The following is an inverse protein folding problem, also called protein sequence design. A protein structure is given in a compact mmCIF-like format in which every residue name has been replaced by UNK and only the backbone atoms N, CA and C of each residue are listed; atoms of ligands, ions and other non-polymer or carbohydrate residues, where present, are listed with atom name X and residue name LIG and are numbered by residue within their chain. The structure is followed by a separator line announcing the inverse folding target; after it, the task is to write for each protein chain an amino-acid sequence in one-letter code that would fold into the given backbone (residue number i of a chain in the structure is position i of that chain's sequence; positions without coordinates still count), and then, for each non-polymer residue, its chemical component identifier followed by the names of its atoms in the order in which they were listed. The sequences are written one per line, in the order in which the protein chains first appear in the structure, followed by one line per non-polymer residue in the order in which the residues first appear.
data_IF_934027661796
#
_entry.id   IF_934027661796
#
_cell.length_a   1.000
_cell.length_b   1.000
_cell.length_c   1.000
_cell.angle_alpha   90.00
_cell.angle_beta   90.00
_cell.angle_gamma   90.00
#
_symmetry.space_group_name_H-M   'P 1'
#
loop_
_entity.id
_entity.type
_entity.pdbx_description
1 polymer ?
#
# COMPACT_ATOMS: atom_id res chain seq x y z
N UNK A 1 -19.31 -18.10 -2.23
CA UNK A 1 -18.26 -18.60 -2.97
C UNK A 1 -16.58 -19.15 -2.58
N UNK A 2 -16.47 -19.96 -3.40
CA UNK A 2 -14.90 -20.34 -3.21
C UNK A 2 -13.93 -19.14 -3.96
N UNK A 3 -12.58 -18.74 -3.21
CA UNK A 3 -12.34 -17.56 -3.77
C UNK A 3 -10.74 -18.01 -4.06
N UNK A 4 -10.26 -17.80 -4.90
CA UNK A 4 -8.36 -18.27 -5.35
C UNK A 4 -7.98 -16.87 -4.99
N UNK A 5 -6.97 -16.21 -4.06
CA UNK A 5 -5.97 -14.70 -4.50
C UNK A 5 -4.96 -15.35 -4.72
N UNK A 6 -4.35 -15.72 -5.98
CA UNK A 6 -2.98 -15.30 -6.66
C UNK A 6 -2.32 -14.14 -6.28
N UNK A 7 -0.89 -14.82 -5.31
CA UNK A 7 0.04 -13.46 -5.04
C UNK A 7 1.42 -14.19 -4.70
N UNK A 8 2.27 -14.00 -6.12
CA UNK A 8 3.61 -14.30 -5.90
C UNK A 8 4.51 -13.92 -5.26
N UNK A 9 4.37 -13.20 -4.40
CA UNK A 9 4.98 -12.75 -3.36
C UNK A 9 5.46 -13.49 -2.10
N UNK A 10 6.40 -13.45 -1.46
CA UNK A 10 6.22 -13.45 -0.04
C UNK A 10 4.75 -13.73 1.46
N UNK A 11 4.74 -14.16 1.80
CA UNK A 11 4.15 -14.01 2.60
C UNK A 11 3.84 -14.65 4.10
N UNK A 12 4.45 -14.53 5.09
CA UNK A 12 3.79 -13.00 5.62
C UNK A 12 5.16 -12.55 5.14
N UNK A 13 4.91 -11.17 4.90
CA UNK A 13 5.77 -10.23 4.90
C UNK A 13 5.29 -8.59 5.07
N UNK A 14 6.78 -8.09 6.07
CA UNK A 14 5.92 -6.24 5.62
C UNK A 14 5.98 -5.37 4.70
N UNK A 15 6.05 -6.32 3.65
CA UNK A 15 5.80 -5.70 2.14
C UNK A 15 4.50 -5.02 2.24
N UNK A 16 4.13 -3.46 1.72
CA UNK A 16 2.60 -3.12 1.56
C UNK A 16 2.02 -4.19 0.72
N UNK A 17 2.12 -4.93 -0.39
CA UNK A 17 1.57 -5.58 -1.70
C UNK A 17 1.42 -6.95 -0.83
N UNK A 18 1.69 -7.33 0.37
CA UNK A 18 1.61 -8.73 1.44
C UNK A 18 0.29 -7.97 1.94
N UNK A 19 0.63 -6.91 2.84
CA UNK A 19 0.07 -6.27 3.85
C UNK A 19 -1.53 -6.05 3.06
N UNK A 20 -1.53 -5.61 1.78
CA UNK A 20 -2.77 -5.48 1.07
C UNK A 20 -3.74 -6.51 0.81
N UNK A 21 -2.78 -7.71 0.24
CA UNK A 21 -3.21 -8.95 -0.37
C UNK A 21 -3.87 -9.47 0.92
N UNK A 22 -3.56 -9.67 2.33
CA UNK A 22 -4.13 -10.64 3.27
C UNK A 22 -5.12 -9.94 4.00
N UNK A 23 -4.77 -8.67 4.40
CA UNK A 23 -6.19 -7.79 4.40
C UNK A 23 -7.34 -7.34 3.83
N UNK A 24 -7.06 -7.78 2.21
CA UNK A 24 -7.78 -7.97 1.33
C UNK A 24 -8.68 -9.04 1.79
N UNK A 25 -7.80 -10.45 1.41
CA UNK A 25 -8.24 -11.97 1.43
C UNK A 25 -9.10 -12.07 3.27
N UNK A 26 -8.44 -11.23 3.87
CA UNK A 26 -9.32 -11.46 5.54
C UNK A 26 -10.61 -10.52 5.69
N UNK A 27 -10.82 -9.32 4.73
CA UNK A 27 -12.31 -8.82 4.68
C UNK A 27 -13.18 -9.77 3.87
N UNK A 28 -12.43 -9.96 2.47
CA UNK A 28 -13.32 -10.75 1.60
C UNK A 28 -13.97 -12.24 2.56
N UNK A 29 -13.10 -13.23 3.44
CA UNK A 29 -13.85 -13.79 4.48
C UNK A 29 -14.64 -13.25 5.50
N UNK A 30 -14.36 -12.19 5.86
CA UNK A 30 -15.76 -11.56 6.51
C UNK A 30 -16.92 -11.55 6.42
N UNK A 31 -16.71 -11.29 4.92
CA UNK A 31 -17.94 -11.22 4.08
C UNK A 31 -18.31 -12.86 4.28
N UNK A 32 -18.07 -13.91 4.50
CA UNK A 32 -18.74 -15.41 4.91
C UNK A 32 -18.37 -16.15 3.27
N UNK A 33 -17.38 -15.68 2.30
CA UNK A 33 -16.36 -16.09 1.54
C UNK A 33 -15.23 -17.22 2.02
N UNK A 34 -15.41 -18.32 1.19
CA UNK A 34 -14.08 -18.93 1.42
C UNK A 34 -13.08 -18.82 0.71
N UNK A 35 -12.39 -17.93 1.47
CA UNK A 35 -10.98 -17.99 0.46
C UNK A 35 -9.58 -18.04 0.52
N UNK A 36 -9.06 -19.07 -0.35
CA UNK A 36 -7.52 -19.71 -0.29
C UNK A 36 -6.77 -18.13 -0.43
N UNK A 37 -5.79 -18.14 -0.17
CA UNK A 37 -4.18 -17.37 -0.52
C UNK A 37 -3.47 -18.35 -0.71
N UNK A 38 -2.74 -18.52 -2.15
CA UNK A 38 -1.75 -19.17 -2.46
C UNK A 38 -0.57 -18.30 -2.95
N UNK A 39 0.66 -18.67 -2.34
CA UNK A 39 2.22 -17.95 -1.78
C UNK A 39 2.90 -19.16 -2.11
N UNK A 40 3.99 -18.59 -3.04
CA UNK A 40 5.48 -18.98 -2.48
C UNK A 40 5.84 -19.39 -1.55
N UNK A 41 6.19 -20.58 -0.95
CA UNK A 41 6.50 -20.73 0.46
C UNK A 41 8.08 -20.28 0.71
N UNK A 42 7.86 -19.67 1.37
CA UNK A 42 9.69 -19.00 1.68
C UNK A 42 10.41 -19.38 2.86
N UNK A 43 9.82 -20.68 3.60
CA UNK A 43 10.10 -20.98 4.93
C UNK A 43 9.47 -20.57 6.01
N UNK A 44 8.99 -19.10 5.97
CA UNK A 44 8.43 -18.67 6.92
C UNK A 44 7.08 -18.74 7.68
N UNK A 45 7.64 -19.41 8.80
CA UNK A 45 5.70 -20.29 9.88
C UNK A 45 5.20 -19.34 10.52
N UNK A 46 5.37 -17.73 10.11
CA UNK A 46 4.16 -17.23 11.67
C UNK A 46 3.33 -16.82 11.09
N UNK A 47 2.42 -17.25 12.50
CA UNK A 47 0.57 -17.02 12.43
C UNK A 47 -0.40 -15.16 11.41
N UNK A 48 -0.44 -15.07 10.43
CA UNK A 48 -1.26 -14.01 9.92
C UNK A 48 -2.03 -13.50 10.84
N UNK A 49 -2.62 -14.13 10.98
CA UNK A 49 -3.24 -13.52 12.75
C UNK A 49 -2.60 -12.35 13.28
N UNK A 50 -1.17 -13.20 13.94
CA UNK A 50 -0.80 -12.25 14.98
C UNK A 50 0.27 -11.53 14.08
N UNK A 51 0.87 -11.31 13.11
CA UNK A 51 2.07 -10.54 12.11
C UNK A 51 0.97 -9.35 11.78
N UNK A 52 -0.28 -9.55 11.10
CA UNK A 52 -1.05 -8.80 10.19
C UNK A 52 -2.39 -7.99 11.20
N UNK A 53 -2.80 -8.90 12.52
CA UNK A 53 -3.47 -8.64 13.11
C UNK A 53 -5.27 -8.39 12.59
N UNK A 54 -5.09 -9.38 11.47
CA UNK A 54 -6.23 -9.84 11.57
C UNK A 54 -7.12 -10.60 12.37
N UNK A 55 -9.24 -9.99 11.70
CA UNK A 55 -9.39 -11.44 12.26
C UNK A 55 -9.73 -11.90 12.24
N UNK A 56 -10.28 -12.57 10.69
CA UNK A 56 -10.83 -13.64 9.88
C UNK A 56 -9.66 -14.06 9.38
N UNK A 57 -9.03 -15.27 9.50
CA UNK A 57 -7.57 -15.20 8.51
C UNK A 57 -8.28 -16.15 7.21
N UNK A 58 -7.63 -15.51 5.97
CA UNK A 58 -7.86 -16.76 4.47
C UNK A 58 -7.10 -18.01 5.10
N UNK A 59 -7.80 -19.26 4.24
CA UNK A 59 -6.07 -20.42 3.98
C UNK A 59 -4.94 -20.24 3.44
N UNK A 60 -4.14 -20.41 4.17
CA UNK A 60 -2.70 -19.74 3.24
C UNK A 60 -2.38 -21.43 2.66
N UNK A 61 -2.13 -21.34 1.15
CA UNK A 61 -1.70 -22.34 0.58
C UNK A 61 -0.17 -21.76 0.28
N UNK A 62 0.95 -22.76 0.77
CA UNK A 62 2.16 -22.44 0.23
C UNK A 62 2.40 -23.38 -0.80
N UNK A 63 2.95 -23.19 -2.25
CA UNK A 63 3.32 -23.84 -2.80
C UNK A 63 4.86 -24.14 -3.13
N UNK A 64 5.52 -25.21 -3.63
CA UNK A 64 7.08 -25.15 -3.53
C UNK A 64 7.79 -24.09 -4.39
N UNK A 65 8.32 -23.48 -3.45
CA UNK A 65 9.90 -22.19 -4.62
C UNK A 65 10.80 -22.63 -4.97
N UNK A 66 10.81 -22.16 -5.92
CA UNK A 66 11.55 -22.80 -7.09
C UNK A 66 12.76 -21.67 -7.44
N UNK A 67 14.01 -21.36 -6.16
CA UNK A 67 14.30 -20.17 -6.17
C UNK A 67 15.81 -20.59 -6.86
N UNK A 68 16.24 -21.92 -7.27
CA UNK A 68 17.15 -22.17 -8.06
C UNK A 68 17.40 -21.61 -9.26
N UNK A 69 16.01 -21.28 -10.08
CA UNK A 69 15.84 -21.34 -11.34
C UNK A 69 16.17 -19.38 -11.71
N UNK A 70 16.87 -19.10 -12.98
CA UNK A 70 16.34 -17.61 -13.21
C UNK A 70 15.40 -16.91 -12.96
N UNK A 71 15.72 -15.76 -11.99
CA UNK A 71 14.74 -14.97 -11.78
C UNK A 71 13.16 -14.93 -12.48
N UNK A 72 13.36 -15.22 -13.81
CA UNK A 72 11.92 -15.16 -14.73
C UNK A 72 11.10 -16.27 -14.72
N UNK A 73 12.22 -17.69 -14.66
CA UNK A 73 11.02 -18.85 -15.05
C UNK A 73 9.97 -19.19 -13.73
N UNK A 74 10.88 -19.28 -12.19
CA UNK A 74 10.02 -19.42 -11.30
C UNK A 74 8.45 -18.55 -11.22
N UNK A 75 8.76 -17.44 -11.52
CA UNK A 75 7.39 -16.59 -11.61
C UNK A 75 6.57 -17.35 -12.55
N UNK A 76 6.64 -17.95 -14.07
CA UNK A 76 5.98 -18.37 -14.60
C UNK A 76 5.49 -20.01 -14.31
N UNK A 77 6.06 -20.49 -13.52
CA UNK A 77 6.29 -21.96 -13.17
C UNK A 77 5.10 -21.60 -11.73
N UNK A 78 5.47 -20.58 -10.47
CA UNK A 78 4.75 -20.65 -9.62
C UNK A 78 2.87 -20.21 -10.08
N UNK A 79 2.80 -19.34 -11.36
CA UNK A 79 1.63 -19.16 -11.93
C UNK A 79 0.87 -20.27 -12.26
N UNK A 80 1.30 -21.08 -13.11
CA UNK A 80 0.84 -21.98 -13.30
C UNK A 80 0.16 -23.23 -12.23
N UNK A 81 1.65 -23.46 -11.28
CA UNK A 81 0.79 -24.17 -10.48
C UNK A 81 0.06 -23.81 -9.47
N UNK A 82 0.28 -22.63 -9.25
CA UNK A 82 -1.03 -21.53 -8.39
C UNK A 82 -2.00 -21.96 -9.50
N UNK A 83 -2.58 -21.64 -10.32
CA UNK A 83 -3.78 -22.08 -11.46
C UNK A 83 -4.18 -23.37 -11.13
N UNK A 84 -3.44 -24.20 -11.34
CA UNK A 84 -3.88 -25.51 -11.77
C UNK A 84 -4.38 -26.28 -10.04
N UNK A 85 -3.32 -25.82 -8.97
CA UNK A 85 -3.94 -26.18 -7.66
C UNK A 85 -4.84 -25.42 -7.10
N UNK A 86 -5.82 -24.01 -7.83
CA UNK A 86 -6.79 -23.59 -7.74
C UNK A 86 -8.09 -24.36 -8.26
N UNK A 87 -7.65 -24.95 -9.53
CA UNK A 87 -8.67 -25.92 -10.34
C UNK A 87 -9.36 -26.89 -9.22
N UNK A 88 -7.62 -27.84 -9.20
CA UNK A 88 -8.80 -28.98 -8.38
C UNK A 88 -9.62 -28.51 -7.18
N UNK A 89 -9.45 -27.26 -6.34
CA UNK A 89 -10.23 -26.93 -5.00
C UNK A 89 -11.49 -26.53 -6.03
N UNK A 90 -11.81 -26.66 -6.85
CA UNK A 90 -13.81 -26.12 -7.63
C UNK A 90 -13.36 -24.62 -7.19
N UNK A 91 -12.27 -23.54 -7.63
CA UNK A 91 -12.15 -22.30 -7.09
C UNK A 91 -13.18 -22.03 -8.46
N UNK A 92 -14.28 -20.95 -7.66
CA UNK A 92 -15.77 -19.92 -8.33
C UNK A 92 -14.81 -18.57 -9.25
N UNK A 93 -14.04 -17.50 -8.23
CA UNK A 93 -13.67 -17.00 -8.54
C UNK A 93 -12.39 -16.63 -8.62
N UNK A 94 -10.85 -16.25 -9.40
CA UNK A 94 -9.82 -15.79 -9.25
C UNK A 94 -9.52 -14.55 -9.28
N UNK A 95 -8.44 -13.86 -7.96
CA UNK A 95 -8.16 -12.71 -7.50
C UNK A 95 -7.01 -12.77 -7.98
N UNK A 96 -6.26 -11.56 -9.13
CA UNK A 96 -4.66 -11.95 -9.32
C UNK A 96 -4.16 -10.25 -9.23
N UNK A 97 -2.85 -10.51 -8.97
CA UNK A 97 -2.34 -8.95 -9.77
C UNK A 97 -1.00 -9.38 -10.62
N UNK A 98 -1.08 -10.45 -11.04
CA UNK A 98 -0.24 -10.63 -11.87
C UNK A 98 -0.91 -11.12 -13.60
N UNK A 99 -0.61 -10.69 -14.61
CA UNK A 99 -0.81 -10.32 -15.96
C UNK A 99 -0.31 -11.94 -16.51
N UNK A 100 0.54 -12.43 -15.57
CA UNK A 100 0.57 -14.11 -16.58
C UNK A 100 -0.74 -15.24 -16.11
N UNK A 101 -0.98 -14.67 -15.12
CA UNK A 101 -1.92 -15.44 -14.25
C UNK A 101 -3.33 -15.27 -15.33
N UNK A 102 -3.49 -13.71 -15.09
CA UNK A 102 -4.44 -13.35 -16.12
C UNK A 102 -4.31 -14.04 -17.39
N UNK A 103 -3.38 -14.09 -18.37
CA UNK A 103 -3.44 -14.37 -19.36
C UNK A 103 -3.74 -15.73 -19.22
N UNK A 104 -3.47 -16.44 -18.44
CA UNK A 104 -3.72 -18.57 -18.11
C UNK A 104 -5.31 -18.67 -17.99
N UNK A 105 -5.96 -17.75 -16.95
CA UNK A 105 -6.73 -17.93 -16.65
C UNK A 105 -8.29 -17.25 -18.12
N UNK A 106 -7.56 -16.68 -18.49
CA UNK A 106 -7.94 -16.17 -20.14
C UNK A 106 -8.02 -17.78 -21.21
N UNK A 107 -6.98 -18.20 -20.97
CA UNK A 107 -7.29 -19.02 -21.80
C UNK A 107 -8.03 -20.29 -21.54
N UNK A 108 -8.12 -20.34 -19.93
CA UNK A 108 -8.61 -21.48 -19.40
C UNK A 108 -10.53 -20.94 -19.32
N UNK A 109 -10.56 -19.95 -19.48
CA UNK A 109 -11.94 -19.25 -19.40
C UNK A 109 -12.69 -19.04 -17.98
N UNK A 110 -12.09 -19.10 -16.97
CA UNK A 110 -12.16 -18.73 -15.58
C UNK A 110 -12.34 -17.75 -15.17
N UNK A 111 -13.01 -17.36 -14.38
CA UNK A 111 -13.44 -16.10 -13.91
C UNK A 111 -12.90 -15.08 -13.03
N UNK A 112 -12.22 -14.15 -13.41
CA UNK A 112 -10.88 -13.54 -12.57
C UNK A 112 -11.19 -11.98 -12.50
N UNK A 113 -11.01 -11.58 -11.15
CA UNK A 113 -10.73 -9.97 -11.07
C UNK A 113 -9.28 -9.67 -11.01
N UNK A 114 -8.85 -8.94 -12.01
CA UNK A 114 -7.47 -8.36 -11.67
C UNK A 114 -7.03 -7.17 -11.30
N UNK A 115 -6.38 -7.29 -10.41
CA UNK A 115 -5.88 -5.72 -9.67
C UNK A 115 -4.67 -5.20 -10.35
N UNK A 116 -4.70 -3.55 -10.44
CA UNK A 116 -3.48 -3.43 -11.21
C UNK A 116 -3.25 -1.87 -10.61
N UNK A 117 -1.76 -2.17 -10.34
CA UNK A 117 -1.53 -1.09 -9.41
C UNK A 117 -0.60 -0.43 -9.73
N UNK A 118 -0.03 -0.13 -11.13
CA UNK A 118 1.27 0.72 -11.57
C UNK A 118 0.93 0.45 -13.38
N UNK A 119 1.61 1.39 -13.92
CA UNK A 119 1.61 0.90 -15.50
C UNK A 119 2.54 -0.18 -15.96
N UNK A 120 2.39 -0.32 -17.25
CA UNK A 120 3.31 -2.00 -17.28
C UNK A 120 4.85 -1.68 -18.25
N UNK A 121 4.73 -0.54 -17.89
CA UNK A 121 6.29 0.33 -18.38
C UNK A 121 7.66 -0.62 -18.06
N UNK A 122 7.73 -1.23 -16.54
CA UNK A 122 8.73 -1.98 -15.77
C UNK A 122 8.50 -3.37 -16.61
N UNK A 123 7.19 -3.66 -17.23
CA UNK A 123 6.58 -5.12 -17.22
C UNK A 123 7.89 -5.57 -18.26
N UNK A 124 8.40 -7.04 -18.31
CA UNK A 124 9.01 -7.33 -19.81
C UNK A 124 8.24 -7.25 -21.19
N UNK A 125 9.16 -7.22 -22.03
CA UNK A 125 8.99 -6.53 -23.58
C UNK A 125 7.82 -7.68 -24.00
N UNK A 126 8.33 -8.62 -23.89
CA UNK A 126 6.89 -10.16 -23.58
C UNK A 126 5.75 -9.84 -23.49
N UNK A 127 5.40 -9.42 -21.82
CA UNK A 127 4.23 -9.13 -21.91
C UNK A 127 3.41 -8.08 -22.09
N UNK A 128 4.58 -6.81 -22.39
CA UNK A 128 3.83 -5.98 -23.18
C UNK A 128 3.35 -5.97 -24.60
N UNK A 129 3.71 -7.11 -25.25
CA UNK A 129 3.59 -7.58 -26.17
C UNK A 129 1.93 -8.22 -26.17
N UNK A 130 1.80 -9.24 -25.46
CA UNK A 130 0.70 -10.22 -25.19
C UNK A 130 -0.22 -9.49 -24.59
N UNK A 131 -0.10 -7.85 -23.77
CA UNK A 131 -1.23 -7.31 -23.31
C UNK A 131 -1.60 -5.94 -24.45
N UNK A 132 -1.02 -5.84 -25.29
CA UNK A 132 -1.09 -5.24 -26.54
C UNK A 132 -2.01 -6.12 -27.45
N UNK A 133 -1.43 -7.02 -28.01
CA UNK A 133 -1.58 -7.69 -29.01
C UNK A 133 -2.76 -8.60 -28.63
N UNK A 134 -2.82 -9.34 -27.78
CA UNK A 134 -4.24 -10.66 -27.15
C UNK A 134 -5.09 -10.27 -26.86
N UNK A 135 -5.07 -8.89 -26.53
CA UNK A 135 -6.52 -8.06 -25.84
C UNK A 135 -6.67 -8.75 -24.49
N UNK A 136 -5.71 -8.79 -23.71
CA UNK A 136 -5.88 -9.59 -22.61
C UNK A 136 -7.15 -9.19 -21.65
N UNK A 137 -6.86 -7.71 -21.64
CA UNK A 137 -8.03 -7.22 -20.74
C UNK A 137 -9.98 -6.79 -20.87
N UNK A 138 -9.89 -7.48 -22.32
CA UNK A 138 -11.60 -7.79 -22.79
C UNK A 138 -12.21 -8.85 -23.14
N UNK A 139 -11.37 -9.56 -22.62
CA UNK A 139 -12.07 -11.22 -22.28
C UNK A 139 -13.24 -11.04 -21.69
N UNK A 140 -14.19 -12.13 -22.11
CA UNK A 140 -15.38 -12.17 -21.58
C UNK A 140 -15.53 -12.55 -19.95
N UNK A 141 -14.35 -13.61 -19.49
CA UNK A 141 -14.68 -14.26 -17.90
C UNK A 141 -13.61 -12.69 -17.17
N UNK A 142 -13.64 -11.92 -17.78
CA UNK A 142 -12.62 -10.96 -16.99
C UNK A 142 -13.92 -9.79 -15.80
N UNK A 143 -14.67 -10.49 -15.01
CA UNK A 143 -15.49 -9.54 -14.23
C UNK A 143 -15.50 -8.54 -13.84
N UNK A 144 -14.16 -7.98 -13.51
CA UNK A 144 -13.43 -6.86 -13.17
C UNK A 144 -12.15 -6.29 -13.04
N UNK A 145 -12.09 -5.15 -13.70
CA UNK A 145 -10.75 -4.71 -13.73
C UNK A 145 -10.78 -3.79 -12.20
N UNK A 146 -9.51 -3.80 -10.83
CA UNK A 146 -9.59 -2.90 -10.10
C UNK A 146 -8.72 -2.06 -10.68
N UNK A 147 -8.67 -0.42 -10.88
CA UNK A 147 -7.87 0.09 -10.77
C UNK A 147 -7.51 0.88 -8.98
N UNK A 148 -6.19 1.14 -8.80
CA UNK A 148 -5.65 1.22 -7.51
C UNK A 148 -5.89 2.95 -7.53
N UNK A 149 -5.79 3.58 -8.50
CA UNK A 149 -6.00 5.29 -8.68
C UNK A 149 -6.70 5.57 -9.91
N UNK A 150 -7.35 6.86 -9.79
CA UNK A 150 -7.59 7.05 -11.21
C UNK A 150 -6.60 7.38 -11.96
N UNK A 151 -5.63 7.98 -11.97
CA UNK A 151 -4.22 7.65 -12.64
C UNK A 151 -3.77 6.48 -13.93
N UNK A 152 -4.56 5.45 -12.78
CA UNK A 152 -4.23 3.98 -13.28
C UNK A 152 -5.41 3.36 -13.77
N UNK A 153 -6.70 3.70 -14.15
CA UNK A 153 -7.56 3.88 -14.73
C UNK A 153 -7.67 4.62 -16.18
N UNK A 154 -7.06 5.62 -15.99
CA UNK A 154 -6.99 6.47 -17.08
C UNK A 154 -5.60 5.85 -18.48
N UNK A 155 -4.54 5.32 -17.67
CA UNK A 155 -3.72 4.92 -18.11
C UNK A 155 -4.29 3.41 -19.23
N UNK A 156 -4.79 2.58 -18.54
CA UNK A 156 -5.56 1.30 -19.13
C UNK A 156 -6.36 1.85 -20.15
N UNK A 157 -7.43 2.50 -19.82
CA UNK A 157 -8.16 2.98 -21.17
C UNK A 157 -7.36 3.43 -21.87
N UNK A 158 -6.24 4.42 -21.86
CA UNK A 158 -5.69 5.24 -23.67
C UNK A 158 -5.10 4.19 -23.53
N UNK A 159 -4.34 3.20 -23.26
CA UNK A 159 -3.35 2.28 -23.77
C UNK A 159 -3.73 0.53 -24.37
N UNK A 160 -4.91 0.60 -23.60
CA UNK A 160 -5.55 -1.03 -24.17
C UNK A 160 -6.73 -1.04 -24.55
N UNK A 161 -7.73 0.19 -24.82
CA UNK A 161 -8.16 -0.02 -25.28
C UNK A 161 -9.37 -0.46 -24.63
N UNK A 162 -9.83 -0.23 -23.34
CA UNK A 162 -10.72 -1.37 -21.93
C UNK A 162 -11.95 -0.29 -21.88
N UNK A 163 -12.71 -0.87 -22.40
CA UNK A 163 -14.17 -0.15 -21.68
C UNK A 163 -14.14 0.09 -20.22
N UNK A 164 -14.53 1.42 -19.53
CA UNK A 164 -14.41 2.33 -18.83
C UNK A 164 -15.26 1.52 -17.72
N UNK A 165 -16.39 0.52 -18.31
CA UNK A 165 -17.73 0.40 -17.20
C UNK A 165 -16.99 -1.29 -16.72
N UNK A 166 -15.52 -1.89 -17.24
CA UNK A 166 -15.24 -3.06 -16.66
C UNK A 166 -13.83 -2.38 -15.48
N UNK A 167 -13.82 -1.13 -15.46
CA UNK A 167 -12.68 -0.60 -14.46
C UNK A 167 -13.31 0.05 -13.31
N UNK A 168 -13.35 -0.25 -12.10
CA UNK A 168 -13.26 0.21 -11.15
C UNK A 168 -12.19 1.11 -10.56
N UNK A 169 -12.44 2.28 -9.93
CA UNK A 169 -11.40 2.43 -8.80
C UNK A 169 -11.20 2.03 -7.94
N UNK A 170 -10.51 1.75 -7.32
CA UNK A 170 -11.09 0.97 -5.68
C UNK A 170 -9.32 1.30 -4.92
N UNK A 171 -8.85 2.45 -4.39
CA UNK A 171 -7.94 2.63 -3.63
C UNK A 171 -7.94 1.57 -2.36
N UNK A 172 -6.42 2.05 -2.10
CA UNK A 172 -5.83 0.83 -0.84
C UNK A 172 -6.67 1.04 0.68
N UNK A 173 -6.82 0.59 1.57
CA UNK A 173 -7.13 1.17 2.86
C UNK A 173 -6.28 1.08 3.47
N UNK A 174 -6.85 0.69 4.80
CA UNK A 174 -6.45 0.96 6.27
C UNK A 174 -7.40 -0.54 7.37
N UNK A 175 -7.08 -1.19 7.86
CA UNK A 175 -7.46 -1.70 8.82
C UNK A 175 -7.25 -1.58 10.31
N UNK A 176 -6.51 -0.57 10.76
CA UNK A 176 -6.20 0.15 11.82
C UNK A 176 -7.56 0.45 12.11
N UNK A 177 -8.35 0.23 13.53
CA UNK A 177 -8.77 0.99 13.96
C UNK A 177 -8.73 1.91 15.52
N UNK A 178 -8.76 2.83 15.38
CA UNK A 178 -8.67 4.12 15.97
C UNK A 178 -9.77 4.89 16.87
N UNK A 179 -9.69 4.99 18.32
CA UNK A 179 -10.37 6.46 18.51
C UNK A 179 -9.94 7.44 18.07
N UNK A 180 -10.82 8.60 17.48
CA UNK A 180 -10.60 10.02 17.55
C UNK A 180 -9.95 10.49 18.94
N UNK A 181 -9.23 11.22 18.71
CA UNK A 181 -8.72 12.46 20.14
C UNK A 181 -8.00 13.63 19.39
N UNK A 182 -8.67 14.76 20.13
CA UNK A 182 -8.02 15.94 19.84
C UNK A 182 -6.85 16.46 20.32
N UNK A 183 -5.82 16.84 19.43
CA UNK A 183 -4.92 17.25 19.57
C UNK A 183 -4.59 18.59 20.46
N UNK A 184 -3.83 18.96 21.58
CA UNK A 184 -3.82 19.95 22.29
C UNK A 184 -2.17 20.24 21.93
N UNK A 185 -2.16 21.63 22.70
CA UNK A 185 -1.26 22.75 22.75
C UNK A 185 0.24 21.57 23.61
N UNK A 186 1.37 22.06 22.68
CA UNK A 186 2.38 20.96 23.22
C UNK A 186 3.73 21.93 23.66
N UNK A 187 4.45 21.45 24.01
CA UNK A 187 6.00 22.28 24.28
C UNK A 187 6.26 22.50 22.73
N UNK A 188 6.31 20.84 22.87
CA UNK A 188 6.71 19.74 21.28
C UNK A 188 5.87 18.12 21.35
N UNK A 189 6.00 18.32 20.06
CA UNK A 189 4.98 17.35 19.06
C UNK A 189 5.77 16.11 18.99
N UNK A 190 5.57 14.87 18.92
CA UNK A 190 5.87 13.54 18.26
C UNK A 190 5.49 13.11 17.10
N UNK A 191 6.40 13.29 16.43
CA UNK A 191 6.33 13.40 14.95
C UNK A 191 7.26 12.59 14.47
N UNK A 192 5.79 11.25 13.64
CA UNK A 192 6.22 10.42 13.04
C UNK A 192 6.18 10.16 11.44
N UNK A 193 6.89 8.97 11.06
CA UNK A 193 7.38 8.79 9.70
C UNK A 193 6.94 7.44 9.61
N UNK A 194 6.26 6.54 8.95
CA UNK A 194 6.11 4.95 8.71
C UNK A 194 6.41 4.40 7.39
N UNK A 195 7.26 3.68 6.92
CA UNK A 195 7.22 3.27 5.59
C UNK A 195 9.04 2.95 5.06
N UNK A 196 9.42 2.16 4.38
CA UNK A 196 10.50 2.14 3.64
C UNK A 196 11.41 3.11 4.14
N UNK A 197 12.39 3.24 3.86
CA UNK A 197 14.08 3.99 4.23
C UNK A 197 14.40 4.40 2.64
N UNK A 198 13.37 4.56 1.78
CA UNK A 198 14.08 4.90 0.68
C UNK A 198 14.44 6.38 0.08
N UNK A 199 15.26 6.61 -0.29
CA UNK A 199 15.53 8.23 -0.38
C UNK A 199 14.37 9.09 -0.94
N UNK A 200 13.94 8.55 -1.90
CA UNK A 200 12.16 8.93 -2.92
C UNK A 200 11.46 9.55 -1.91
N UNK A 201 11.29 8.31 -0.35
CA UNK A 201 10.04 8.93 0.34
C UNK A 201 10.69 9.66 1.69
N UNK A 202 11.62 10.53 1.52
CA UNK A 202 12.08 11.81 2.23
C UNK A 202 12.50 11.20 3.41
N UNK A 203 12.94 9.92 3.69
CA UNK A 203 14.04 9.72 4.90
C UNK A 203 15.20 10.33 5.20
N UNK A 204 15.87 11.10 3.84
CA UNK A 204 17.12 11.93 4.24
C UNK A 204 16.48 13.08 4.36
N UNK A 205 15.12 13.85 3.87
CA UNK A 205 14.84 14.80 4.09
C UNK A 205 14.28 15.01 6.08
N UNK A 206 13.93 13.70 6.53
CA UNK A 206 13.43 14.11 7.69
C UNK A 206 14.90 13.99 8.24
N UNK A 207 15.68 13.26 8.32
CA UNK A 207 16.73 13.54 9.55
C UNK A 207 17.27 14.83 9.19
N UNK A 208 17.49 15.80 8.28
CA UNK A 208 17.88 17.31 7.62
C UNK A 208 16.69 18.01 8.84
N UNK A 209 15.45 18.10 8.55
CA UNK A 209 14.35 18.37 9.40
C UNK A 209 14.40 18.27 10.82
N UNK A 210 14.80 17.60 11.36
CA UNK A 210 14.84 16.91 12.51
C UNK A 210 16.47 17.53 12.98
N UNK A 211 17.65 17.80 12.04
CA UNK A 211 18.49 18.46 12.41
C UNK A 211 17.94 20.22 12.46
N UNK A 212 17.39 20.53 11.81
CA UNK A 212 17.25 21.75 12.28
C UNK A 212 16.16 22.39 13.09
N UNK A 213 14.67 21.21 13.15
CA UNK A 213 13.94 21.99 14.51
C UNK A 213 14.56 21.11 15.48
N UNK A 214 14.99 21.67 15.94
CA UNK A 214 15.58 21.29 18.06
C UNK A 214 14.52 21.43 18.64
N UNK A 215 12.83 21.73 19.13
CA UNK A 215 11.77 21.67 19.49
C UNK A 215 11.01 20.72 19.45
N UNK A 216 10.75 19.94 18.26
CA UNK A 216 9.99 18.29 18.33
C UNK A 216 10.65 16.81 18.48
N UNK A 217 10.22 16.24 18.77
CA UNK A 217 10.81 14.94 18.53
C UNK A 217 10.61 14.19 17.77
N UNK A 218 11.35 13.28 16.46
CA UNK A 218 11.00 12.74 15.49
C UNK A 218 11.40 11.31 15.71
N UNK A 219 10.93 10.33 14.70
CA UNK A 219 10.56 9.18 14.83
C UNK A 219 10.66 8.66 13.01
N UNK A 220 11.16 7.38 12.98
CA UNK A 220 11.19 7.16 11.78
C UNK A 220 11.21 5.78 12.63
N UNK A 221 9.46 4.76 11.44
CA UNK A 221 9.76 3.13 11.39
C UNK A 221 9.86 2.75 10.34
N UNK A 222 11.02 2.23 9.90
CA UNK A 222 11.06 1.22 8.35
C UNK A 222 12.56 0.53 8.19
N UNK A 223 12.19 0.20 6.76
CA UNK A 223 13.37 -1.04 6.55
C UNK A 223 13.77 -1.93 7.46
N UNK A 224 14.50 -2.41 7.06
CA UNK A 224 14.82 -3.99 7.95
C UNK A 224 16.47 -3.16 9.03
N UNK A 225 16.39 -4.43 9.59
CA UNK A 225 17.34 -3.94 10.61
C UNK A 225 19.17 -3.35 10.04
N UNK A 226 19.27 -3.92 8.98
CA UNK A 226 20.37 -3.67 8.32
C UNK A 226 20.43 -1.82 7.62
N UNK A 227 19.09 -1.92 6.86
CA UNK A 227 18.85 -0.63 6.53
C UNK A 227 19.22 0.54 7.21
N UNK A 228 18.56 0.35 8.65
CA UNK A 228 18.43 1.40 9.86
C UNK A 228 20.15 1.21 10.45
N UNK A 229 21.18 0.12 10.36
CA UNK A 229 22.38 0.22 10.76
C UNK A 229 23.14 1.03 9.59
N UNK A 230 22.67 0.75 8.25
CA UNK A 230 23.46 1.78 7.18
C UNK A 230 23.09 3.48 7.79
N UNK A 231 21.77 3.46 8.15
CA UNK A 231 21.04 5.02 8.43
C UNK A 231 21.85 5.74 9.59
N UNK A 232 22.29 5.06 10.42
CA UNK A 232 22.84 5.20 11.71
C UNK A 232 24.27 5.42 11.61
N UNK A 233 24.90 4.75 10.49
CA UNK A 233 26.54 5.57 10.43
C UNK A 233 26.64 6.80 10.08
N UNK A 234 25.32 7.48 9.66
CA UNK A 234 25.64 8.97 9.83
C UNK A 234 25.40 9.63 10.93
N UNK A 235 25.73 11.06 11.39
CA UNK A 235 25.34 11.86 12.60
C UNK A 235 24.01 11.60 12.43
N UNK A 236 23.39 11.44 13.15
CA UNK A 236 21.84 11.44 13.77
C UNK A 236 21.55 12.30 14.71
N UNK A 237 20.71 13.49 15.13
CA UNK A 237 20.14 14.53 15.55
C UNK A 237 19.83 13.46 17.36
N UNK A 238 19.67 13.80 17.70
CA UNK A 238 19.47 14.11 19.26
C UNK A 238 17.80 13.45 19.39
N UNK A 239 17.21 14.24 18.50
CA UNK A 239 15.92 14.48 18.80
C UNK A 239 14.94 13.56 17.80
N UNK A 240 15.97 12.85 16.90
CA UNK A 240 15.43 11.73 16.11
C UNK A 240 15.90 10.05 16.65
N UNK A 241 14.91 9.48 16.47
CA UNK A 241 14.63 8.12 16.87
C UNK A 241 14.42 7.11 15.56
N UNK A 242 15.52 6.71 15.04
CA UNK A 242 15.30 5.89 13.25
C UNK A 242 15.20 4.11 14.02
N UNK A 243 14.41 3.41 14.07
CA UNK A 243 13.34 2.23 14.31
C UNK A 243 13.64 1.23 12.83
N UNK A 244 13.85 0.03 12.94
CA UNK A 244 13.56 -0.66 11.88
C UNK A 244 11.81 -1.26 12.13
N UNK A 245 11.47 -1.59 10.82
CA UNK A 245 9.97 -1.83 10.44
C UNK A 245 9.15 -2.67 11.60
N UNK A 246 7.99 -2.43 12.01
CA UNK A 246 7.24 -3.24 12.92
C UNK A 246 6.28 -4.09 12.09
N UNK A 247 6.01 -5.43 12.51
CA UNK A 247 4.88 -5.69 12.16
C UNK A 247 3.61 -4.71 12.16
N UNK A 248 2.83 -5.41 11.38
CA UNK A 248 1.33 -4.41 11.19
C UNK A 248 0.34 -4.19 12.26
N UNK A 249 0.42 -5.72 12.55
CA UNK A 249 -0.44 -5.59 14.02
C UNK A 249 0.23 -4.86 15.25
N UNK A 250 0.98 -4.52 15.12
CA UNK A 250 1.65 -3.66 16.08
C UNK A 250 1.67 -2.31 15.52
N UNK A 251 1.31 -1.84 14.82
CA UNK A 251 1.29 -0.44 13.99
C UNK A 251 0.89 0.56 14.87
N UNK A 252 -0.77 0.25 15.03
CA UNK A 252 -1.51 0.72 15.93
C UNK A 252 -1.17 1.62 16.52
N UNK A 253 -0.34 0.80 17.82
CA UNK A 253 0.10 1.20 19.22
C UNK A 253 1.25 2.22 18.42
N UNK A 254 2.09 2.24 18.36
CA UNK A 254 3.69 3.24 17.62
C UNK A 254 2.71 4.64 17.41
N UNK A 255 1.86 4.22 16.17
CA UNK A 255 1.17 5.49 15.64
C UNK A 255 0.44 6.59 16.57
N UNK A 256 -0.19 5.43 17.41
CA UNK A 256 -0.95 6.22 18.52
C UNK A 256 -0.56 7.31 19.37
N UNK A 257 0.78 7.10 19.67
CA UNK A 257 1.83 7.87 20.22
C UNK A 257 2.56 8.70 19.36
N UNK A 258 2.28 9.36 18.41
CA UNK A 258 2.36 10.59 17.15
C UNK A 258 1.54 11.51 17.77
N UNK A 259 1.89 12.88 17.42
CA UNK A 259 1.10 13.66 17.34
C UNK A 259 1.12 13.98 15.26
N UNK A 260 2.09 14.31 15.19
CA UNK A 260 2.13 14.23 13.58
C UNK A 260 1.95 13.64 12.92
N UNK A 261 1.90 12.87 11.59
CA UNK A 261 2.81 11.77 10.72
C UNK A 261 3.31 12.80 9.47
N UNK A 262 4.23 12.46 8.98
CA UNK A 262 4.83 13.16 7.76
C UNK A 262 4.84 11.85 6.42
N UNK A 263 4.58 12.75 5.49
CA UNK A 263 4.70 12.20 4.11
C UNK A 263 5.46 12.90 3.26
N UNK A 264 6.44 13.17 3.35
CA UNK A 264 7.69 14.00 2.67
C UNK A 264 8.14 13.38 1.41
N UNK A 265 7.12 12.70 0.41
CA UNK A 265 7.68 11.64 -0.65
C UNK A 265 7.63 12.81 -1.69
N UNK A 266 9.09 12.15 -2.52
CA UNK A 266 9.46 13.13 -3.57
C UNK A 266 8.46 13.12 -4.90
N UNK A 267 7.99 14.49 -5.10
CA UNK A 267 7.33 15.08 -5.90
C UNK A 267 7.52 14.55 -7.29
N UNK A 268 8.47 14.29 -7.87
CA UNK A 268 9.20 14.14 -9.28
C UNK A 268 9.49 12.51 -9.65
N UNK A 269 9.67 11.80 -8.51
CA UNK A 269 10.22 10.14 -8.44
C UNK A 269 10.31 9.68 -7.07
N UNK A 270 8.72 8.73 -7.28
CA UNK A 270 8.59 7.46 -6.20
C UNK A 270 9.04 6.17 -6.53
N UNK A 271 10.03 5.32 -6.00
CA UNK A 271 10.35 4.46 -6.26
C UNK A 271 9.77 3.31 -5.23
N UNK A 272 9.31 1.95 -6.29
CA UNK A 272 8.31 0.93 -5.54
C UNK A 272 9.72 0.21 -5.26
N UNK A 273 9.23 -0.10 -3.81
CA UNK A 273 10.43 -1.40 -3.50
C UNK A 273 10.50 -2.84 -3.89
N UNK A 274 11.89 -3.10 -4.16
CA UNK A 274 12.16 -3.83 -5.04
C UNK A 274 12.02 -3.90 -6.44
N UNK A 275 11.71 -2.51 -7.11
CA UNK A 275 11.62 -2.32 -8.72
C UNK A 275 12.25 -0.62 -8.99
N UNK A 276 13.24 -1.14 -10.41
CA UNK A 276 13.49 0.19 -10.96
C UNK A 276 12.24 1.01 -11.65
N UNK A 277 11.80 1.88 -10.85
CA UNK A 277 10.35 2.26 -11.72
C UNK A 277 10.38 3.26 -10.74
N UNK A 278 9.67 3.78 -11.66
CA UNK A 278 8.92 5.55 -10.66
C UNK A 278 7.26 5.19 -11.19
N UNK A 279 6.61 5.10 -9.66
CA UNK A 279 5.60 5.01 -9.12
C UNK A 279 4.66 6.35 -8.64
N UNK A 280 4.92 7.51 -8.94
CA UNK A 280 5.01 8.62 -8.42
C UNK A 280 2.93 8.91 -9.37
N UNK A 281 2.89 8.69 -10.48
CA UNK A 281 2.05 8.95 -11.08
C UNK A 281 0.76 8.02 -10.81
N UNK A 282 1.08 6.70 -9.99
CA UNK A 282 0.25 5.93 -10.22
C UNK A 282 0.18 5.59 -8.49
N UNK A 283 1.03 5.78 -7.77
CA UNK A 283 0.97 5.25 -6.24
C UNK A 283 -0.47 5.45 -5.23
N UNK A 284 -0.84 4.46 -4.74
CA UNK A 284 -2.00 4.70 -3.95
C UNK A 284 -1.46 4.00 -2.48
N UNK A 285 -0.26 4.86 -1.91
CA UNK A 285 0.37 4.29 -0.52
C UNK A 285 -0.15 3.78 0.59
N UNK A 286 -0.26 2.49 1.17
CA UNK A 286 -0.80 1.68 2.40
C UNK A 286 -0.93 3.28 3.44
N UNK A 287 0.47 3.80 3.40
CA UNK A 287 0.34 4.55 5.21
C UNK A 287 -0.50 5.89 4.84
N UNK A 288 -1.27 6.06 3.85
CA UNK A 288 -2.03 7.27 3.60
C UNK A 288 -3.24 7.04 4.08
N UNK A 289 -3.65 5.51 4.01
CA UNK A 289 -5.02 4.85 4.22
C UNK A 289 -5.26 5.04 5.92
N UNK A 290 -3.49 4.51 6.89
CA UNK A 290 -3.34 4.23 7.96
C UNK A 290 -3.13 6.01 8.59
N UNK A 291 -2.89 6.52 8.23
CA UNK A 291 -2.53 8.02 8.53
C UNK A 291 -3.76 8.62 8.79
N UNK A 292 -4.62 8.24 7.62
CA UNK A 292 -5.99 9.04 7.50
C UNK A 292 -6.77 8.08 8.57
N UNK A 293 -7.05 7.12 9.40
CA UNK A 293 -7.67 6.14 10.12
C UNK A 293 -6.87 6.39 11.17
N UNK A 294 -5.96 6.92 11.40
CA UNK A 294 -5.34 7.51 12.82
C UNK A 294 -5.73 8.33 13.55
N UNK A 295 -6.38 9.49 12.81
CA UNK A 295 -6.75 10.86 13.39
C UNK A 295 -6.11 12.25 13.48
N UNK A 296 -4.66 11.33 13.05
CA UNK A 296 -3.72 12.24 13.61
C UNK A 296 -2.99 13.39 12.57
N UNK A 297 -2.45 14.95 12.85
CA UNK A 297 -2.22 15.38 11.71
C UNK A 297 -1.64 14.96 10.61
N UNK A 298 -1.75 14.94 9.37
CA UNK A 298 -0.82 13.98 8.66
C UNK A 298 -0.34 16.00 7.25
N UNK A 299 1.18 16.12 7.44
CA UNK A 299 1.82 16.82 6.72
C UNK A 299 2.12 15.94 5.61
N UNK A 300 2.02 16.36 4.50
CA UNK A 300 2.58 15.50 3.13
C UNK A 300 3.03 16.85 2.11
N UNK A 301 4.11 15.83 1.34
CA UNK A 301 4.25 16.65 -0.30
C UNK A 301 3.22 16.57 -1.27
N UNK A 302 3.34 17.68 -2.35
CA UNK A 302 2.40 18.03 -3.15
C UNK A 302 2.81 17.07 -4.16
N UNK A 303 2.02 15.82 -4.27
CA UNK A 303 2.21 14.70 -5.01
C UNK A 303 0.83 14.80 -5.87
N UNK A 304 1.03 14.60 -7.33
CA UNK A 304 -0.22 14.88 -7.76
C UNK A 304 -1.45 13.59 -7.41
N UNK A 305 -1.29 12.27 -7.60
CA UNK A 305 -2.29 11.40 -7.25
C UNK A 305 -2.53 11.40 -5.64
N UNK A 306 -1.92 11.85 -4.74
CA UNK A 306 -2.59 11.80 -3.36
C UNK A 306 -3.76 12.72 -3.58
N UNK A 307 -3.47 13.45 -4.18
CA UNK A 307 -5.24 15.14 -4.60
C UNK A 307 -6.20 13.94 -4.93
N UNK A 308 -6.14 12.96 -4.93
CA UNK A 308 -7.33 12.11 -5.34
C UNK A 308 -8.08 11.19 -4.00
N UNK A 309 -7.14 11.40 -2.68
CA UNK A 309 -8.02 11.39 -1.48
C UNK A 309 -7.55 12.76 -0.87
N UNK A 310 -6.42 13.67 -0.91
CA UNK A 310 -6.33 14.47 0.43
C UNK A 310 -6.39 15.28 -0.48
N UNK A 311 -7.34 16.66 0.21
CA UNK A 311 -6.97 17.99 0.21
C UNK A 311 -6.50 18.85 1.18
N UNK A 312 -5.33 19.76 0.62
CA UNK A 312 -4.82 21.39 1.60
C UNK A 312 -6.11 21.61 2.62
N UNK A 313 -5.75 21.78 3.63
CA UNK A 313 -6.36 22.33 5.02
C UNK A 313 -7.71 21.66 4.94
N UNK A 314 -8.38 20.62 4.25
CA UNK A 314 -9.05 20.04 4.61
C UNK A 314 -9.00 18.87 5.56
N UNK A 315 -7.90 17.68 5.13
CA UNK A 315 -7.96 16.07 5.79
C UNK A 315 -6.30 16.46 5.58
N UNK A 316 -5.35 17.06 5.83
CA UNK A 316 -4.58 17.09 5.39
C UNK A 316 -3.73 18.72 5.54
N UNK A 317 -2.53 19.16 5.41
CA UNK A 317 -1.94 20.41 5.62
C UNK A 317 -0.50 20.04 4.48
N UNK A 318 -0.65 20.53 2.98
CA UNK A 318 -0.13 20.25 1.64
C UNK A 318 1.46 21.19 1.88
N UNK A 319 2.42 20.68 1.95
CA UNK A 319 3.64 21.47 1.44
C UNK A 319 4.32 21.52 -0.12
N UNK A 320 4.18 22.28 -0.78
CA UNK A 320 4.68 22.22 -2.03
C UNK A 320 6.08 21.73 -2.18
N UNK A 321 7.07 22.14 -1.51
CA UNK A 321 8.28 22.19 -1.92
C UNK A 321 9.04 21.22 -0.90
N UNK A 322 10.49 21.07 -0.98
CA UNK A 322 10.96 20.09 -0.33
C UNK A 322 12.07 21.20 0.28
N UNK A 323 11.63 22.54 0.41
CA UNK A 323 12.53 23.40 1.32
C UNK A 323 12.15 23.08 3.03
N UNK A 324 13.26 22.95 3.93
CA UNK A 324 13.51 22.54 5.26
C UNK A 324 12.53 23.46 6.26
N UNK A 325 12.72 24.59 5.83
CA UNK A 325 11.88 26.02 6.35
C UNK A 325 10.84 25.77 6.36
N UNK A 326 10.01 25.70 4.90
CA UNK A 326 8.49 25.57 5.23
C UNK A 326 7.83 24.59 5.37
N UNK A 327 8.36 23.47 5.50
CA UNK A 327 7.91 22.32 6.77
C UNK A 327 8.09 22.96 7.69
N UNK A 328 9.19 23.49 8.46
CA UNK A 328 9.25 23.76 9.58
C UNK A 328 8.30 25.00 9.96
N UNK A 329 7.85 25.82 9.48
CA UNK A 329 7.01 26.89 9.39
C UNK A 329 5.57 26.07 9.31
N UNK A 330 5.31 24.88 9.11
CA UNK A 330 3.66 24.79 8.81
C UNK A 330 3.46 23.90 10.11
N UNK A 331 4.86 22.75 10.49
CA UNK A 331 5.03 22.04 12.01
C UNK A 331 4.78 23.23 13.08
N UNK A 332 5.13 24.49 13.10
CA UNK A 332 5.28 25.18 14.12
C UNK A 332 4.01 26.83 14.56
N UNK A 333 3.30 26.59 13.38
CA UNK A 333 2.01 27.08 13.45
C UNK A 333 0.91 25.97 13.43
N UNK A 334 1.13 24.49 14.09
CA UNK A 334 0.45 23.72 14.48
C UNK A 334 0.10 24.10 16.12
N UNK A 335 0.30 24.89 16.58
CA UNK A 335 0.52 24.90 17.71
C UNK A 335 -0.43 26.40 18.23
N UNK A 336 -0.67 27.22 17.51
CA UNK A 336 -1.41 28.50 16.85
C UNK A 336 -2.47 28.55 16.76
N UNK A 337 -2.65 27.00 15.99
CA UNK A 337 -4.15 26.71 15.06
C UNK A 337 -4.84 25.56 15.57
N UNK A 338 -4.53 25.50 16.97
CA UNK A 338 -5.34 24.04 17.26
C UNK A 338 -6.74 24.01 16.90
N UNK A 339 -7.46 24.78 16.93
CA UNK A 339 -8.86 24.36 16.56
C UNK A 339 -9.20 23.94 14.83
N UNK A 340 -8.44 24.89 14.39
CA UNK A 340 -8.85 24.10 12.82
C UNK A 340 -7.98 23.15 12.43
N UNK A 341 -6.62 22.63 13.20
CA UNK A 341 -6.23 21.66 13.68
C UNK A 341 -6.93 20.32 13.50
N UNK A 342 -7.23 19.95 14.63
CA UNK A 342 -8.14 19.49 15.10
C UNK A 342 -9.82 19.11 13.85
N UNK A 343 -10.10 20.53 13.27
CA UNK A 343 -11.00 19.95 12.23
C UNK A 343 -10.49 19.37 11.25
N UNK A 344 -9.11 19.17 10.55
CA UNK A 344 -8.66 18.55 10.05
C UNK A 344 -8.54 17.32 10.39
N UNK A 345 -7.82 17.02 11.08
CA UNK A 345 -7.65 15.67 12.01
C UNK A 345 -9.45 15.05 12.02
N UNK A 346 -10.30 15.48 12.19
CA UNK A 346 -11.62 14.91 12.39
C UNK A 346 -12.27 14.76 10.81
N UNK A 347 -12.11 15.59 10.17
CA UNK A 347 -11.99 15.45 8.56
C UNK A 347 -11.23 14.31 8.03
N UNK A 348 -9.78 13.86 8.15
CA UNK A 348 -9.39 12.71 7.89
C UNK A 348 -9.68 11.58 8.55
N UNK A 349 -9.94 11.51 9.50
CA UNK A 349 -10.61 10.54 10.20
C UNK A 349 -12.18 10.15 9.94
N UNK A 350 -12.51 10.94 9.71
CA UNK A 350 -14.21 10.46 9.26
C UNK A 350 -13.95 9.84 7.64
N UNK A 351 -13.14 11.06 6.54
CA UNK A 351 -12.82 10.16 5.75
C UNK A 351 -12.30 8.82 4.98
N UNK A 352 -11.38 8.53 6.47
CA UNK A 352 -10.75 6.79 6.89
C UNK A 352 -12.20 5.68 6.40
N UNK A 353 -13.15 6.51 7.16
CA UNK A 353 -14.29 5.32 7.49
C UNK A 353 -14.47 4.71 6.03
N UNK A 354 -14.79 5.63 4.81
CA UNK A 354 -14.64 5.05 3.45
C UNK A 354 -13.60 4.15 2.78
N UNK A 355 -12.44 4.25 3.48
CA UNK A 355 -11.20 3.48 2.81
C UNK A 355 -11.15 2.47 3.83
N UNK A 356 -11.94 1.22 4.25
CA UNK A 356 -11.89 -0.03 5.07
C UNK A 356 -11.30 -1.29 4.22
N UNK A 357 -10.89 -2.02 4.51
CA UNK A 357 -10.72 -3.20 4.04
C UNK A 357 -11.78 -3.93 3.31
N UNK A 358 -12.78 -3.48 4.92
CA UNK A 358 -14.25 -4.57 4.32
C UNK A 358 -15.00 -4.06 3.26
N UNK A 359 -15.30 -2.04 2.92
CA UNK A 359 -15.24 -1.71 2.28
C UNK A 359 -15.03 -1.92 0.76
N UNK A 360 -13.31 -2.08 0.54
CA UNK A 360 -12.70 -2.36 -0.32
C UNK A 360 -13.30 -3.51 -0.60
N UNK A 361 -13.59 -4.67 0.04
CA UNK A 361 -13.54 -6.24 -0.30
C UNK A 361 -15.20 -5.97 -0.92
N UNK A 362 -16.23 -5.48 -0.39
CA UNK A 362 -17.53 -5.22 -0.91
C UNK A 362 -17.87 -5.06 -2.58
N UNK A 363 -16.73 -3.66 -2.83
CA UNK A 363 -16.77 -2.97 -4.53
C UNK A 363 -15.73 -4.21 -5.02
N UNK A 364 -14.98 -4.36 -4.59
CA UNK A 364 -14.21 -5.60 -4.82
C UNK A 364 -15.30 -6.97 -5.85
N UNK A 365 -15.65 -7.34 -4.90
CA UNK A 365 -16.89 -8.71 -5.19
C UNK A 365 -18.69 -8.21 -5.78
N UNK A 366 -18.96 -6.94 -5.96
CA UNK A 366 -19.80 -6.02 -6.40
C UNK A 366 -19.69 -6.22 -7.88
N UNK A 367 -19.81 -7.29 -8.68
CA UNK A 367 -19.72 -7.48 -10.24
C UNK A 367 -21.63 -8.08 -11.05
#
# INVERSE_FOLDING_TARGET
MRIAYLFNSSTPSSNPSSIQVVNTCSAISQLSHRVKLIVPNTGQNVSLKKFYGINKSPTLIKLKYFNKFPLGIYYYLFSFFSIVHAIFDKTELYITRNIFNLILLNILKKKVIIEIHHDFHNEGRFVKFLCKYINVFNKKNIVKIVAITYAVKKYLVKNFNIDTKKIEVIPSASSLKFKFSNLNKKKFYNIGYFGSLDKSKGTNFIIKLANKDKVNKYYIYGGSKYDVSILKKRKIPNNLKINHSVHYGRLKHIISKMDILLMPSNTKKIRSLGRIGNIVKFTSPLKLFDYLASGKLIIVSNVKVFKEILSDGKNCLVVNDFNINNWIKKINKVKFEISRINNIKRNAFELSKKYTYLKRAKKILNF
#
